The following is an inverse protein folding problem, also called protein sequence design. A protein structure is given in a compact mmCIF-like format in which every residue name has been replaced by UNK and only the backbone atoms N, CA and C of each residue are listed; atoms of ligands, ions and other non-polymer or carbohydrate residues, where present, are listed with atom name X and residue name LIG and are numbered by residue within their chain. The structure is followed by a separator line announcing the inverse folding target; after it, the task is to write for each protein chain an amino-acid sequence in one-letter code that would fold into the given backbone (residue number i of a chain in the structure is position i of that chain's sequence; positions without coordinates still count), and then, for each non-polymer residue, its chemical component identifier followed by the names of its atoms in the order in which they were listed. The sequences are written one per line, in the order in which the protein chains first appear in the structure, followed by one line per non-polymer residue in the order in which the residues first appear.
data_IF_844043630264
#
_entry.id   IF_844043630264
#
_cell.length_a   1.000
_cell.length_b   1.000
_cell.length_c   1.000
_cell.angle_alpha   90.00
_cell.angle_beta   90.00
_cell.angle_gamma   90.00
#
_symmetry.space_group_name_H-M   'P 1'
#
loop_
_entity.id
_entity.type
_entity.pdbx_description
1 polymer ?
#
# COMPACT_ATOMS: atom_id res chain seq x y z
N UNK A 1 -0.36 22.31 -1.89
CA UNK A 1 0.52 21.08 -2.06
C UNK A 1 0.04 19.98 -3.17
N UNK A 2 1.24 19.82 -3.99
CA UNK A 2 1.02 19.06 -5.55
C UNK A 2 0.83 17.24 -4.97
N UNK A 3 0.34 16.81 -5.68
CA UNK A 3 0.23 15.37 -5.67
C UNK A 3 1.28 14.57 -5.37
N UNK A 4 2.35 15.15 -5.65
CA UNK A 4 3.81 14.28 -5.06
C UNK A 4 4.00 14.84 -3.56
N UNK A 5 3.63 16.25 -2.76
CA UNK A 5 3.32 16.15 -1.84
C UNK A 5 2.86 15.73 -0.77
N UNK A 6 1.51 14.95 -1.55
CA UNK A 6 0.30 14.58 -0.70
C UNK A 6 0.75 13.02 -0.40
N UNK A 7 1.87 12.54 -1.62
CA UNK A 7 2.10 10.98 -1.56
C UNK A 7 3.27 10.92 -0.72
N UNK A 8 4.24 11.69 -0.98
CA UNK A 8 5.46 11.91 0.40
C UNK A 8 5.07 11.96 1.52
N UNK A 9 3.68 12.77 1.80
CA UNK A 9 3.40 12.95 3.72
C UNK A 9 2.56 11.33 3.98
N UNK A 10 2.00 11.01 2.48
CA UNK A 10 1.61 9.31 2.72
C UNK A 10 2.72 8.87 3.37
N UNK A 11 3.92 8.96 2.69
CA UNK A 11 4.97 7.67 2.77
C UNK A 11 5.62 8.03 4.01
N UNK A 12 6.20 8.90 3.65
CA UNK A 12 7.53 9.28 4.91
C UNK A 12 6.94 10.15 6.24
N UNK A 13 6.00 10.51 5.86
CA UNK A 13 4.91 11.92 7.39
C UNK A 13 4.21 10.69 8.34
N UNK A 14 3.15 9.86 7.35
CA UNK A 14 1.88 9.23 8.49
C UNK A 14 2.44 7.86 8.46
N UNK A 15 2.71 6.95 6.87
CA UNK A 15 3.27 5.85 6.74
C UNK A 15 1.97 4.84 6.92
N UNK A 16 1.34 4.42 7.98
CA UNK A 16 0.76 3.71 8.27
C UNK A 16 -0.51 4.19 7.94
N UNK A 17 -1.30 3.48 6.68
CA UNK A 17 -2.69 3.68 6.37
C UNK A 17 -3.90 2.83 6.30
N UNK A 18 -5.12 3.48 6.94
CA UNK A 18 -6.32 2.20 6.03
C UNK A 18 -6.82 2.17 5.00
N UNK A 19 -6.78 0.59 4.46
CA UNK A 19 -7.17 0.55 3.27
C UNK A 19 -8.38 -0.21 3.41
N UNK A 20 -9.70 -0.03 2.71
CA UNK A 20 -10.84 -0.59 2.71
C UNK A 20 -11.12 -1.49 1.35
N UNK A 21 -11.08 -2.81 1.75
CA UNK A 21 -11.56 -3.76 0.59
C UNK A 21 -12.60 -3.96 0.59
N UNK A 22 -13.31 -5.37 -0.34
CA UNK A 22 -14.45 -6.08 -0.15
C UNK A 22 -14.48 -7.50 0.24
N UNK A 23 -14.72 -7.87 1.21
CA UNK A 23 -14.55 -9.00 1.36
C UNK A 23 -15.55 -10.22 0.75
N UNK A 24 -15.08 -11.87 0.57
CA UNK A 24 -16.16 -12.78 0.24
C UNK A 24 -17.36 -12.88 0.47
N UNK A 25 -17.72 -12.12 1.22
CA UNK A 25 -19.39 -11.73 2.36
C UNK A 25 -20.22 -10.61 1.19
N UNK A 26 -19.12 -10.06 0.49
CA UNK A 26 -19.60 -8.69 -0.16
C UNK A 26 -19.43 -7.88 0.49
N UNK A 27 -19.29 -8.00 1.82
CA UNK A 27 -18.94 -6.36 3.08
C UNK A 27 -17.65 -5.51 2.83
N UNK A 28 -17.59 -4.37 3.31
CA UNK A 28 -15.93 -3.60 3.13
C UNK A 28 -15.52 -4.28 4.63
N UNK A 29 -13.94 -4.16 4.32
CA UNK A 29 -13.04 -4.93 5.15
C UNK A 29 -12.29 -3.82 4.93
N UNK A 30 -11.81 -3.18 6.52
CA UNK A 30 -10.75 -2.51 6.66
C UNK A 30 -9.09 -3.42 6.75
N UNK A 31 -7.81 -3.09 7.14
CA UNK A 31 -6.95 -3.08 7.53
C UNK A 31 -5.70 -1.87 7.70
N UNK A 32 -4.70 -1.78 8.77
CA UNK A 32 -3.59 -0.89 8.20
C UNK A 32 -2.59 -1.77 7.80
N UNK A 33 -2.18 -0.97 6.71
CA UNK A 33 -0.87 -1.31 5.63
C UNK A 33 -0.09 -0.17 5.93
N UNK A 34 1.32 -0.32 5.90
CA UNK A 34 2.62 0.96 5.93
C UNK A 34 2.56 0.86 4.27
N UNK A 35 2.46 1.96 4.02
CA UNK A 35 3.17 3.26 2.69
C UNK A 35 4.21 2.88 2.62
N UNK A 36 4.50 1.94 1.71
CA UNK A 36 6.49 1.87 1.81
C UNK A 36 7.40 2.63 1.06
N UNK A 37 6.79 3.25 -0.65
CA UNK A 37 7.67 3.63 -1.40
C UNK A 37 6.81 4.72 -2.36
N UNK A 38 6.81 5.88 -2.84
CA UNK A 38 5.82 6.51 -4.33
C UNK A 38 6.89 7.36 -5.16
N UNK A 39 6.25 6.84 -5.98
CA UNK A 39 6.81 7.89 -7.53
C UNK A 39 6.05 8.25 -8.34
N UNK A 40 6.19 9.05 -9.70
CA UNK A 40 5.29 9.54 -10.45
C UNK A 40 4.19 8.68 -10.75
N UNK A 41 4.23 6.89 -10.85
CA UNK A 41 3.22 6.44 -10.77
C UNK A 41 2.07 6.67 -9.70
N UNK A 42 2.43 6.79 -8.56
CA UNK A 42 1.98 6.37 -7.02
C UNK A 42 2.24 6.36 -6.38
N UNK A 43 1.66 5.30 -4.87
CA UNK A 43 2.18 5.02 -4.01
C UNK A 43 2.55 3.15 -3.82
N UNK A 44 3.13 2.73 -3.25
CA UNK A 44 3.28 1.34 -3.68
C UNK A 44 3.72 0.83 -1.74
N UNK A 45 3.03 -0.69 -1.83
CA UNK A 45 2.37 -1.19 -0.74
C UNK A 45 2.40 -2.52 -0.93
N UNK A 46 2.97 -3.94 0.30
CA UNK A 46 3.44 -5.35 -0.02
C UNK A 46 2.39 -5.54 0.60
N UNK A 47 2.28 -7.03 0.38
CA UNK A 47 1.65 -8.19 1.38
C UNK A 47 1.88 -9.47 0.75
N UNK A 48 1.83 -10.42 1.63
CA UNK A 48 2.28 -11.79 1.97
C UNK A 48 1.02 -12.72 0.48
N UNK A 49 1.78 -13.65 -0.61
CA UNK A 49 0.65 -14.31 -0.88
C UNK A 49 -0.10 -15.50 -0.29
N UNK A 50 -1.27 -15.76 0.05
CA UNK A 50 -1.50 -16.30 0.80
C UNK A 50 -2.61 -15.99 1.63
N UNK A 51 -2.91 -14.95 1.81
CA UNK A 51 -3.87 -14.04 3.19
C UNK A 51 -4.49 -13.29 1.71
N UNK A 52 -5.66 -13.35 2.76
CA UNK A 52 -6.87 -13.15 2.34
C UNK A 52 -7.50 -11.49 1.65
N UNK A 53 -6.39 -10.32 2.20
CA UNK A 53 -5.97 -9.47 1.67
C UNK A 53 -5.35 -9.80 0.47
N UNK A 54 -4.27 -10.62 0.19
CA UNK A 54 -3.98 -10.61 -1.24
C UNK A 54 -5.05 -11.05 -2.35
N UNK A 55 -5.64 -11.90 -2.15
CA UNK A 55 -6.54 -12.38 -2.91
C UNK A 55 -7.93 -11.37 -3.40
N UNK A 56 -7.83 -10.04 -2.30
CA UNK A 56 -9.30 -9.37 -2.64
C UNK A 56 -8.66 -8.09 -3.54
N UNK A 57 -6.84 -8.35 -3.25
CA UNK A 57 -6.44 -7.13 -4.61
C UNK A 57 -6.45 -7.66 -5.42
N UNK A 58 -6.11 -8.88 -5.90
CA UNK A 58 -6.13 -8.99 -7.38
C UNK A 58 -7.45 -9.75 -8.07
N UNK A 59 -8.66 -9.85 -7.65
CA UNK A 59 -9.24 -10.10 -7.98
C UNK A 59 -10.02 -8.72 -8.03
N UNK A 60 -10.37 -7.96 -6.97
CA UNK A 60 -11.07 -6.47 -7.19
C UNK A 60 -10.27 -5.13 -7.97
N UNK A 61 -8.93 -5.12 -8.07
CA UNK A 61 -8.48 -4.56 -8.57
C UNK A 61 -8.10 -2.91 -8.37
N UNK A 62 -8.87 -2.38 -7.44
CA UNK A 62 -9.25 -1.28 -7.02
C UNK A 62 -9.36 -0.81 -5.17
N UNK A 63 -9.02 -0.23 -4.53
CA UNK A 63 -8.77 0.23 -3.01
C UNK A 63 -9.44 1.36 -2.74
N UNK A 64 -9.51 1.65 -1.76
CA UNK A 64 -9.60 3.29 -1.31
C UNK A 64 -8.52 3.02 0.47
N UNK A 65 -8.15 3.89 0.21
CA UNK A 65 -7.64 4.11 1.79
C UNK A 65 -8.11 5.93 2.55
N UNK A 66 -7.34 5.61 3.65
CA UNK A 66 -7.34 7.17 4.52
C UNK A 66 -6.34 6.90 5.25
N UNK A 67 -5.94 8.03 5.57
CA UNK A 67 -4.55 8.36 6.77
C UNK A 67 -4.80 9.47 6.89
N UNK A 68 -4.75 9.59 8.56
CA UNK A 68 -4.33 10.65 9.55
C UNK A 68 -3.15 11.28 10.34
N UNK A 69 -2.92 12.40 10.38
CA UNK A 69 -2.00 12.67 11.11
C UNK A 69 -2.02 14.04 11.77
N UNK A 70 -2.52 14.18 13.42
CA UNK A 70 -2.88 15.35 13.82
C UNK A 70 -4.09 16.13 12.93
N UNK A 71 -4.04 16.95 12.32
CA UNK A 71 -5.42 18.12 12.15
C UNK A 71 -5.08 17.67 10.79
N UNK A 72 -4.24 16.70 10.12
CA UNK A 72 -4.03 16.52 8.46
C UNK A 72 -4.98 14.81 7.73
N UNK A 73 -5.94 15.24 7.23
CA UNK A 73 -6.65 13.90 6.75
C UNK A 73 -6.27 13.70 5.14
N UNK A 74 -6.11 12.57 4.79
CA UNK A 74 -5.85 12.06 3.21
C UNK A 74 -6.81 11.09 3.16
N UNK A 75 -7.13 11.01 1.46
CA UNK A 75 -8.11 9.81 1.17
C UNK A 75 -7.93 9.51 -0.08
N UNK A 76 -7.86 8.71 -0.24
CA UNK A 76 -7.08 8.22 -1.77
C UNK A 76 -7.88 7.26 -2.34
N UNK A 77 -8.79 6.86 -3.44
CA UNK A 77 -9.26 5.62 -3.81
C UNK A 77 -8.70 5.61 -5.73
N UNK A 78 -8.40 4.52 -5.75
CA UNK A 78 -8.24 4.20 -7.12
C UNK A 78 -7.32 2.70 -7.66
N UNK A 79 -6.80 2.87 -8.96
CA UNK A 79 -7.01 1.33 -9.40
C UNK A 79 -5.17 1.03 -8.60
N UNK A 80 -5.24 -0.64 -8.42
CA UNK A 80 -3.70 -1.26 -7.94
C UNK A 80 -3.71 -2.04 -9.14
N UNK A 81 -2.20 -2.77 -9.35
CA UNK A 81 -1.61 -3.82 -9.69
C UNK A 81 -0.45 -3.84 -9.58
N UNK A 82 -0.47 -5.48 -9.26
CA UNK A 82 0.46 -6.02 -8.93
C UNK A 82 1.84 -6.23 -10.01
N UNK A 83 2.72 -5.70 -9.06
CA UNK A 83 3.80 -5.56 -9.97
C UNK A 83 5.21 -6.70 -9.67
N UNK A 84 4.34 -7.41 -8.44
CA UNK A 84 5.50 -8.80 -8.73
C UNK A 84 6.51 -8.08 -7.59
N UNK A 85 7.87 -8.32 -7.56
CA UNK A 85 9.05 -7.88 -7.07
C UNK A 85 10.12 -6.91 -7.28
N UNK A 86 9.20 -6.08 -8.37
CA UNK A 86 10.22 -5.48 -9.00
C UNK A 86 10.97 -4.20 -8.05
N UNK A 87 9.99 -3.82 -7.05
CA UNK A 87 10.82 -2.57 -6.38
C UNK A 87 11.00 -3.31 -5.04
N UNK A 88 10.77 -4.76 -4.86
CA UNK A 88 11.23 -4.85 -3.26
C UNK A 88 12.17 -4.28 -2.44
N UNK A 89 13.30 -4.48 -3.26
CA UNK A 89 15.05 -4.08 -2.65
C UNK A 89 14.89 -2.58 -2.23
N UNK A 90 14.25 -2.05 -3.64
CA UNK A 90 14.39 -0.54 -3.17
C UNK A 90 13.45 -0.07 -1.73
N UNK A 91 12.47 -1.26 -1.03
CA UNK A 91 11.68 -0.96 -0.62
C UNK A 91 12.16 -1.66 1.02
N UNK A 92 13.10 -2.30 0.75
CA UNK A 92 13.79 -2.60 2.00
C UNK A 92 14.34 -1.68 2.21
N UNK A 93 15.48 -1.45 1.49
CA UNK A 93 16.19 -0.23 2.04
C UNK A 93 15.95 0.98 2.32
N UNK A 94 14.90 1.54 2.08
CA UNK A 94 13.88 2.54 2.40
C UNK A 94 13.27 2.01 4.04
N UNK A 95 12.40 1.19 4.15
CA UNK A 95 11.89 0.49 5.06
C UNK A 95 12.83 -0.09 5.95
N UNK A 96 13.88 -0.20 6.66
CA UNK A 96 14.88 -0.91 7.05
C UNK A 96 14.23 -2.05 8.47
N UNK A 97 13.10 -1.72 9.07
CA UNK A 97 12.29 -2.18 10.06
C UNK A 97 11.80 -3.39 9.08
N UNK A 98 11.94 -3.61 7.89
CA UNK A 98 11.13 -4.95 7.34
C UNK A 98 12.16 -5.95 7.37
N UNK A 99 13.58 -5.79 7.24
CA UNK A 99 14.46 -6.61 7.61
C UNK A 99 14.18 -7.74 8.47
N UNK A 100 13.50 -7.13 9.44
CA UNK A 100 13.13 -7.60 10.99
C UNK A 100 12.53 -8.64 10.88
N UNK A 101 11.19 -8.32 9.78
CA UNK A 101 9.82 -8.57 10.08
C UNK A 101 10.16 -9.54 9.25
N UNK A 102 10.75 -9.57 8.09
CA UNK A 102 10.40 -10.91 6.67
C UNK A 102 12.14 -10.84 6.39
N UNK A 103 13.03 -11.82 7.58
CA UNK A 103 14.28 -11.84 7.05
C UNK A 103 14.24 -13.59 6.06
N UNK A 104 15.77 -13.34 5.14
CA UNK A 104 16.26 -14.16 4.80
C UNK A 104 14.63 -14.25 3.50
N UNK A 105 14.61 -15.70 3.86
CA UNK A 105 13.89 -16.14 2.16
C UNK A 105 12.42 -15.89 2.69
N UNK A 106 11.74 -15.58 3.68
CA UNK A 106 10.59 -15.06 4.43
C UNK A 106 10.19 -13.94 2.88
N UNK A 107 10.87 -13.34 2.28
CA UNK A 107 10.48 -12.33 1.05
C UNK A 107 10.37 -12.96 0.23
N UNK A 108 10.32 -13.98 -0.40
CA UNK A 108 9.78 -14.61 -1.33
C UNK A 108 8.43 -15.03 -1.59
N UNK A 109 7.69 -14.56 -0.41
CA UNK A 109 5.87 -14.50 -0.05
C UNK A 109 5.64 -13.59 -0.80
N UNK A 110 6.37 -12.41 -0.69
CA UNK A 110 5.74 -10.89 -0.61
C UNK A 110 6.12 -10.59 -2.38
N UNK A 111 4.48 -9.66 -2.46
CA UNK A 111 4.15 -9.53 -3.65
C UNK A 111 3.90 -7.77 -3.69
N UNK A 112 4.74 -6.74 -4.38
CA UNK A 112 4.51 -5.32 -3.86
C UNK A 112 3.11 -4.91 -5.27
N UNK A 113 2.22 -3.77 -4.57
CA UNK A 113 1.04 -3.69 -5.43
C UNK A 113 1.02 -1.96 -5.62
N UNK A 114 1.08 -1.31 -6.49
CA UNK A 114 0.89 -0.19 -7.46
C UNK A 114 -0.76 0.76 -7.11
N UNK A 115 -0.91 1.79 -6.34
CA UNK A 115 -1.84 2.20 -6.32
C UNK A 115 -2.02 3.73 -7.45
N UNK A 116 -2.09 3.28 -8.69
CA UNK A 116 -2.23 4.55 -9.98
C UNK A 116 -3.31 4.67 -10.15
N UNK A 117 -3.52 5.89 -11.12
CA UNK A 117 -5.16 6.55 -11.54
C UNK A 117 -5.49 6.73 -10.20
N UNK A 118 -4.86 7.10 -9.05
CA UNK A 118 -5.78 7.55 -7.88
C UNK A 118 -6.04 8.96 -8.13
N UNK A 119 -7.38 8.79 -7.03
CA UNK A 119 -7.89 10.87 -6.78
C UNK A 119 -8.09 10.39 -5.73
N UNK A 120 -8.29 11.91 -4.90
CA UNK A 120 -8.70 11.71 -3.56
C UNK A 120 -8.39 13.40 -3.10
N UNK A 121 -8.64 13.39 -1.61
CA UNK A 121 -8.39 15.02 -0.95
C UNK A 121 -8.21 14.87 0.39
#
# INVERSE_FOLDING_TARGET
MTKQDYLKLLVEGIHSTTIATIGADGHPQTRVIDMMLYDKQGVYFLTARGKAFYTQLMAQGYIALSATREKVSISLRGKIKNIGNEKLDEIFKKNTYMQSIYPGDTRSALEVFCLYEADGE
#
